data_IF_061258990387
#
_entry.id   IF_061258990387
#
_cell.length_a   1.000
_cell.length_b   1.000
_cell.length_c   1.000
_cell.angle_alpha   90.00
_cell.angle_beta   90.00
_cell.angle_gamma   90.00
#
_symmetry.space_group_name_H-M   'P 1'
#
loop_
_entity.id
_entity.type
_entity.pdbx_description
1 polymer ?
#
# COMPACT_ATOMS: atom_id res chain seq x y z
N UNK A 1 24.09 2.98 30.83
CA UNK A 1 22.48 2.59 30.69
C UNK A 1 21.77 3.06 29.83
N UNK A 2 20.91 2.50 28.74
CA UNK A 2 20.30 3.36 27.64
C UNK A 2 19.07 3.10 28.36
N UNK A 3 18.52 4.55 28.48
CA UNK A 3 17.41 5.10 28.86
C UNK A 3 16.22 4.71 28.13
N UNK A 4 15.59 3.48 28.33
CA UNK A 4 14.38 2.54 27.22
C UNK A 4 13.18 4.45 27.35
N UNK A 5 13.20 4.68 26.08
CA UNK A 5 12.12 5.53 25.40
C UNK A 5 10.90 5.22 25.85
N UNK A 6 9.89 6.17 26.70
CA UNK A 6 8.70 6.24 27.22
C UNK A 6 7.89 5.85 25.87
N UNK A 7 6.77 5.12 26.08
CA UNK A 7 5.93 4.87 25.15
C UNK A 7 5.08 5.99 24.26
N UNK A 8 5.00 7.12 24.64
CA UNK A 8 4.91 8.54 23.87
C UNK A 8 5.72 8.73 22.84
N UNK A 9 7.39 8.91 23.72
CA UNK A 9 8.39 9.12 22.60
C UNK A 9 8.53 8.13 21.57
N UNK A 10 8.51 6.94 22.00
CA UNK A 10 8.07 6.16 20.90
C UNK A 10 7.23 6.01 19.76
N UNK A 11 6.17 6.33 20.43
CA UNK A 11 5.20 7.03 19.49
C UNK A 11 5.53 8.27 18.33
N UNK A 12 5.58 8.86 19.29
CA UNK A 12 6.30 10.15 18.09
C UNK A 12 7.07 10.16 17.37
N UNK A 13 8.15 8.80 17.42
CA UNK A 13 8.71 8.12 16.32
C UNK A 13 8.92 7.74 15.45
N UNK A 14 7.42 6.83 15.88
CA UNK A 14 6.80 5.99 14.90
C UNK A 14 5.98 7.37 13.75
N UNK A 15 5.30 8.32 14.13
CA UNK A 15 4.59 8.98 13.80
C UNK A 15 5.25 10.33 12.48
N UNK A 16 6.78 10.84 12.92
CA UNK A 16 7.58 10.90 11.91
C UNK A 16 8.47 9.49 11.17
N UNK A 17 8.64 8.78 11.38
CA UNK A 17 9.37 7.21 10.62
C UNK A 17 8.12 6.37 10.84
N UNK A 18 7.24 6.07 9.17
CA UNK A 18 6.81 5.00 9.25
C UNK A 18 7.55 3.55 9.30
N UNK A 19 8.94 3.70 8.45
CA UNK A 19 9.61 2.76 8.29
C UNK A 19 9.96 2.19 9.87
N UNK A 20 10.23 3.26 10.97
CA UNK A 20 10.65 2.44 11.98
C UNK A 20 9.31 2.21 12.66
N UNK A 21 8.02 2.12 12.70
CA UNK A 21 6.67 1.52 13.13
C UNK A 21 6.79 0.08 12.41
N UNK A 22 6.77 0.29 11.19
CA UNK A 22 6.56 -0.82 10.36
C UNK A 22 7.40 -2.02 10.76
N UNK A 23 9.11 -2.09 11.00
CA UNK A 23 9.80 -3.03 11.39
C UNK A 23 9.85 -3.14 13.24
N UNK A 24 9.33 -2.32 13.70
CA UNK A 24 9.51 -2.34 15.51
C UNK A 24 7.97 -3.05 15.86
N UNK A 25 7.12 -2.43 15.51
CA UNK A 25 5.21 -2.70 15.51
C UNK A 25 5.13 -3.92 15.14
N UNK A 26 4.99 -3.53 13.42
CA UNK A 26 4.55 -4.59 12.29
C UNK A 26 5.31 -6.13 12.09
N UNK A 27 6.45 -5.97 12.74
CA UNK A 27 7.86 -6.80 12.13
C UNK A 27 7.80 -7.20 10.26
N UNK A 28 7.52 -5.49 9.96
CA UNK A 28 7.63 -5.95 8.80
C UNK A 28 8.93 -5.85 7.95
N UNK A 29 9.24 -6.79 7.15
CA UNK A 29 10.76 -7.08 6.51
C UNK A 29 10.34 -5.93 4.96
N UNK A 30 10.73 -4.80 4.58
CA UNK A 30 10.86 -4.17 3.65
C UNK A 30 12.44 -3.92 3.08
N UNK A 31 12.40 -3.97 1.48
CA UNK A 31 13.65 -3.73 1.11
C UNK A 31 13.94 -2.22 0.61
N UNK A 32 14.70 -1.71 0.42
CA UNK A 32 14.79 -0.15 0.43
C UNK A 32 13.88 0.83 -0.68
N UNK A 33 13.28 -0.08 -1.60
CA UNK A 33 12.65 0.26 -2.38
C UNK A 33 11.17 0.63 -2.19
N UNK A 34 10.46 -0.89 -1.36
CA UNK A 34 9.72 -0.72 -0.58
C UNK A 34 9.52 0.38 0.45
N UNK A 35 10.40 0.73 1.11
CA UNK A 35 10.20 1.49 2.49
C UNK A 35 10.79 2.98 1.59
N UNK A 36 11.25 2.97 0.48
CA UNK A 36 10.86 4.30 -0.23
C UNK A 36 9.63 4.63 -0.74
N UNK A 37 8.29 3.75 -0.97
CA UNK A 37 7.29 3.92 -1.13
C UNK A 37 6.80 4.28 0.29
N UNK A 38 6.83 3.72 1.14
CA UNK A 38 6.16 3.68 2.31
C UNK A 38 6.67 5.29 2.96
N UNK A 39 7.89 6.04 2.98
CA UNK A 39 8.34 7.42 3.29
C UNK A 39 7.33 8.30 2.32
N UNK A 40 7.12 8.12 1.01
CA UNK A 40 6.49 8.45 0.23
C UNK A 40 4.78 9.24 0.34
N UNK A 41 4.51 7.56 0.51
CA UNK A 41 2.99 7.58 0.78
C UNK A 41 3.14 8.23 2.28
N UNK A 42 3.97 8.64 3.39
CA UNK A 42 3.68 9.25 4.48
C UNK A 42 3.59 10.85 4.30
N UNK A 43 3.89 11.44 3.40
CA UNK A 43 3.80 12.60 2.85
C UNK A 43 2.73 13.03 1.45
N UNK A 44 3.32 12.17 0.60
CA UNK A 44 2.47 12.81 -0.35
C UNK A 44 1.11 12.27 -0.73
N UNK A 45 0.17 13.31 -1.66
CA UNK A 45 -1.49 12.78 -1.13
C UNK A 45 -1.16 11.77 -2.66
N UNK A 46 -0.93 11.34 -3.47
CA UNK A 46 -1.22 10.74 -4.34
C UNK A 46 0.19 9.58 -4.78
N UNK A 47 0.41 8.16 -4.79
CA UNK A 47 1.49 7.15 -4.83
C UNK A 47 0.80 6.21 -5.70
N UNK A 48 1.79 6.10 -6.70
CA UNK A 48 1.27 4.94 -7.89
C UNK A 48 2.81 4.45 -8.01
N UNK A 49 2.17 2.63 -8.01
CA UNK A 49 3.51 1.72 -8.00
C UNK A 49 2.67 0.64 -9.00
N UNK A 50 4.09 1.13 -9.81
CA UNK A 50 3.57 -0.53 -11.01
C UNK A 50 4.90 -1.42 -10.87
N UNK A 51 4.68 -2.80 -10.29
CA UNK A 51 5.58 -3.66 -10.40
C UNK A 51 5.36 -5.29 -10.90
N UNK A 52 6.67 -5.57 -10.67
CA UNK A 52 7.09 -6.66 -11.23
C UNK A 52 5.94 -7.90 -10.57
N UNK A 53 5.63 -9.36 -10.65
CA UNK A 53 5.09 -10.43 -10.40
C UNK A 53 6.00 -10.49 -9.16
N UNK A 54 5.52 -10.98 -8.26
CA UNK A 54 5.95 -11.53 -6.49
C UNK A 54 7.13 -9.88 -5.97
N UNK A 55 6.70 -9.15 -6.14
CA UNK A 55 7.69 -8.00 -5.93
C UNK A 55 7.36 -7.47 -4.04
N UNK A 56 6.24 -8.29 -4.25
CA UNK A 56 5.70 -7.84 -2.64
C UNK A 56 5.00 -6.31 -2.78
N UNK A 57 4.12 -5.67 -3.72
CA UNK A 57 3.12 -4.18 -3.77
C UNK A 57 2.45 -4.44 -2.83
N UNK A 58 1.58 -5.55 -2.82
CA UNK A 58 0.61 -5.27 -1.81
C UNK A 58 0.85 -6.06 -0.58
N UNK A 59 1.81 -6.63 0.06
CA UNK A 59 2.37 -6.01 0.90
C UNK A 59 2.87 -4.56 1.47
N UNK A 60 3.63 -4.39 1.01
CA UNK A 60 3.78 -2.81 1.46
C UNK A 60 2.86 -1.93 1.44
N UNK A 61 1.55 -2.02 0.49
CA UNK A 61 0.39 -1.37 0.59
C UNK A 61 -0.10 -1.83 1.86
N UNK A 62 -0.74 -2.73 2.28
CA UNK A 62 -1.03 -3.47 4.06
C UNK A 62 0.18 -2.83 4.81
N UNK A 63 1.11 -2.93 4.97
CA UNK A 63 2.14 -1.91 5.77
C UNK A 63 1.53 -0.33 5.85
N UNK A 64 1.68 -0.01 4.57
CA UNK A 64 1.16 1.45 4.40
C UNK A 64 -0.79 1.70 5.45
N UNK A 65 -1.37 1.27 4.56
CA UNK A 65 -2.47 0.99 5.49
C UNK A 65 -2.55 1.04 6.91
N UNK A 66 -1.90 0.07 7.27
CA UNK A 66 -1.95 -0.44 9.30
C UNK A 66 -0.76 0.97 9.71
N UNK A 67 -0.12 1.64 8.66
CA UNK A 67 0.47 2.98 9.28
C UNK A 67 -0.14 3.50 9.42
N UNK A 68 -0.78 4.08 8.28
CA UNK A 68 -1.62 5.07 8.44
C UNK A 68 -3.24 4.84 9.25
N UNK A 69 -3.04 3.73 9.38
CA UNK A 69 -4.56 3.38 10.40
C UNK A 69 -4.33 3.81 12.30
N UNK A 70 -2.76 3.51 12.35
CA UNK A 70 -2.55 3.64 13.68
C UNK A 70 -1.88 5.12 13.69
N UNK A 71 -1.17 6.03 13.40
CA UNK A 71 -0.28 6.67 13.51
C UNK A 71 -0.95 8.18 13.39
N UNK A 72 -1.84 8.09 12.33
CA UNK A 72 -2.74 9.33 11.90
C UNK A 72 -4.19 9.71 12.73
N UNK A 73 -4.60 8.96 13.68
CA UNK A 73 -5.77 9.35 14.89
C UNK A 73 -5.58 10.02 15.29
N UNK A 74 -6.24 11.27 16.35
CA UNK A 74 -6.02 11.78 17.79
C UNK A 74 -7.04 12.21 18.18
N UNK A 75 -6.23 12.17 19.70
CA UNK A 75 -7.72 12.27 20.71
C UNK A 75 -7.30 13.18 21.56
N UNK A 76 -8.57 13.64 21.94
CA UNK A 76 -8.73 14.96 22.93
C UNK A 76 -8.08 14.77 24.31
N UNK A 77 -7.62 15.20 25.44
CA UNK A 77 -7.76 15.30 26.97
C UNK A 77 -8.43 14.50 27.62
N UNK A 78 -9.71 14.57 27.12
CA UNK A 78 -10.89 13.54 27.69
C UNK A 78 -10.96 12.12 26.65
N UNK A 79 -9.60 11.73 25.93
CA UNK A 79 -10.19 10.73 25.53
C UNK A 79 -10.94 10.09 24.36
N UNK A 80 -11.46 11.56 23.49
CA UNK A 80 -12.23 11.30 22.95
C UNK A 80 -11.70 11.49 21.41
N UNK A 81 -12.02 10.87 20.13
CA UNK A 81 -11.43 10.40 19.37
C UNK A 81 -11.40 11.94 18.27
N UNK A 82 -10.51 12.82 18.46
CA UNK A 82 -11.12 14.21 17.69
C UNK A 82 -10.27 14.68 16.00
N UNK A 83 -9.76 13.18 15.42
CA UNK A 83 -9.28 12.83 14.41
C UNK A 83 -9.61 11.42 14.16
N UNK A 84 -10.66 11.57 13.39
CA UNK A 84 -11.20 10.03 13.00
C UNK A 84 -10.24 9.92 11.72
N UNK A 85 -10.37 7.88 11.86
CA UNK A 85 -9.67 7.78 10.03
C UNK A 85 -10.08 6.16 9.77
N UNK A 86 -10.38 6.31 8.63
CA UNK A 86 -11.16 5.33 8.05
C UNK A 86 -10.50 5.01 6.41
N UNK A 87 -9.88 3.61 6.67
CA UNK A 87 -9.08 3.27 5.28
C UNK A 87 -9.95 2.13 4.23
N UNK A 88 -10.31 2.22 2.76
CA UNK A 88 -10.70 1.71 2.24
C UNK A 88 -9.77 0.66 1.25
N UNK A 89 -9.38 -0.64 1.27
CA UNK A 89 -9.20 -1.34 0.40
C UNK A 89 -10.09 -1.77 -0.73
N UNK A 90 -10.09 -1.66 -1.51
CA UNK A 90 -10.62 -2.43 -3.18
C UNK A 90 -9.67 -2.87 -4.18
N UNK A 91 -10.43 -4.06 -5.16
CA UNK A 91 -9.22 -4.15 -6.11
C UNK A 91 -10.75 -4.47 -7.03
N UNK A 92 -10.36 -5.02 -8.25
CA UNK A 92 -11.10 -5.17 -9.44
C UNK A 92 -12.28 -6.24 -9.06
N UNK A 93 -12.05 -7.45 -8.22
CA UNK A 93 -12.98 -8.55 -7.98
C UNK A 93 -12.94 -8.67 -6.17
N UNK A 94 -13.88 -9.06 -5.62
CA UNK A 94 -14.65 -9.53 -3.90
C UNK A 94 -13.07 -10.37 -4.07
N UNK A 95 -12.54 -11.49 -4.33
CA UNK A 95 -11.67 -12.55 -4.67
C UNK A 95 -9.70 -11.47 -4.24
N UNK A 96 -9.78 -10.66 -4.77
CA UNK A 96 -8.75 -9.46 -4.90
C UNK A 96 -8.32 -9.22 -3.45
N UNK A 97 -9.68 -8.63 -3.15
CA UNK A 97 -9.69 -8.06 -1.53
C UNK A 97 -9.47 -9.49 -0.91
N UNK A 98 -10.33 -10.31 -0.83
CA UNK A 98 -10.54 -11.10 0.42
C UNK A 98 -9.24 -12.22 0.57
N UNK A 99 -8.61 -12.87 -0.69
CA UNK A 99 -7.70 -13.83 -0.84
C UNK A 99 -6.37 -12.87 -0.81
N UNK A 100 -6.22 -11.67 -1.03
CA UNK A 100 -4.56 -11.10 -1.14
C UNK A 100 -4.62 -9.93 -0.18
N UNK A 101 -5.60 -8.89 -0.21
CA UNK A 101 -4.70 -8.10 1.01
C UNK A 101 -5.42 -7.98 2.30
N UNK A 102 -6.76 -8.52 2.37
CA UNK A 102 -7.12 -8.78 3.88
C UNK A 102 -6.22 -9.90 4.36
N UNK A 103 -5.37 -11.21 3.54
CA UNK A 103 -4.71 -11.89 4.36
C UNK A 103 -3.06 -11.33 4.69
N UNK A 104 -2.66 -10.43 3.79
CA UNK A 104 -1.54 -9.56 4.14
C UNK A 104 -1.75 -8.23 5.45
N UNK A 105 -2.83 -7.72 5.20
CA UNK A 105 -3.43 -7.22 6.70
C UNK A 105 -3.26 -7.91 7.81
N UNK A 106 -3.94 -9.11 7.83
CA UNK A 106 -4.29 -9.89 8.72
C UNK A 106 -3.27 -10.29 9.51
N UNK A 107 -2.20 -10.69 8.71
CA UNK A 107 -0.41 -11.52 9.31
C UNK A 107 0.28 -10.19 9.91
N UNK A 108 0.29 -9.33 9.59
CA UNK A 108 0.46 -8.07 10.32
C UNK A 108 0.41 -7.41 11.10
N UNK A 109 -0.74 -7.43 11.34
CA UNK A 109 -1.87 -7.28 12.73
C UNK A 109 -1.77 -7.99 13.59
N UNK A 110 -1.96 -9.53 13.12
CA UNK A 110 -1.64 -10.61 14.14
C UNK A 110 -0.11 -10.72 15.05
N UNK A 111 0.97 -10.27 13.95
CA UNK A 111 1.97 -9.75 14.73
C UNK A 111 2.97 -8.67 15.43
N UNK A 112 1.72 -7.82 15.29
CA UNK A 112 1.12 -6.45 16.15
C UNK A 112 0.29 -6.62 17.40
N UNK A 113 1.48 -7.33 18.57
CA UNK A 113 0.21 -7.80 19.71
C UNK A 113 -0.32 -6.36 20.51
N UNK A 114 0.44 -4.90 20.17
CA UNK A 114 -0.16 -3.68 20.96
C UNK A 114 -1.23 -3.24 20.37
N UNK A 115 -1.20 -3.69 19.02
CA UNK A 115 -2.15 -2.32 17.87
C UNK A 115 -3.83 -2.74 18.98
N UNK A 116 -4.81 -2.07 19.05
CA UNK A 116 -6.13 -2.15 19.02
C UNK A 116 -6.91 -2.52 18.13
N UNK A 117 -8.17 -3.28 18.68
CA UNK A 117 -9.01 -4.22 17.64
C UNK A 117 -9.29 -5.14 17.36
N UNK A 118 -9.99 -5.78 16.41
CA UNK A 118 -10.26 -7.07 15.89
C UNK A 118 -10.06 -7.30 15.19
N UNK A 119 -9.65 -8.05 13.78
CA UNK A 119 -9.10 -8.59 12.60
C UNK A 119 -10.80 -9.40 12.23
N UNK A 120 -11.55 -9.02 11.66
CA UNK A 120 -12.51 -9.61 10.79
C UNK A 120 -12.06 -10.10 9.36
N UNK A 121 -13.71 -10.73 8.57
CA UNK A 121 -12.82 -11.39 7.25
C UNK A 121 -13.04 -9.88 6.28
N UNK A 122 -13.55 -9.10 6.14
CA UNK A 122 -13.16 -8.00 5.35
C UNK A 122 -12.60 -6.94 5.97
N UNK A 123 -11.92 -7.13 7.30
CA UNK A 123 -11.07 -5.79 8.17
C UNK A 123 -10.33 -5.61 9.52
N UNK A 124 -10.28 -4.45 9.91
CA UNK A 124 -10.08 -4.47 11.01
C UNK A 124 -10.89 -3.41 11.81
N UNK A 125 -11.64 -3.79 13.04
CA UNK A 125 -12.65 -2.69 13.69
C UNK A 125 -11.95 -2.73 15.02
N UNK A 126 -11.71 -1.30 15.69
CA UNK A 126 -11.59 -0.53 16.73
C UNK A 126 -13.10 -0.96 17.06
N UNK A 127 -12.44 -0.61 19.14
CA UNK A 127 -13.74 -0.11 19.37
C UNK A 127 -14.56 1.38 19.33
N UNK A 128 -13.65 2.06 17.93
CA UNK A 128 -15.03 3.32 17.76
C UNK A 128 -15.40 3.24 16.06
N UNK A 129 -16.14 3.24 16.37
CA UNK A 129 -17.19 3.33 14.94
C UNK A 129 -16.01 4.17 13.82
N UNK A 130 -15.68 5.15 13.74
CA UNK A 130 -15.16 6.14 13.47
C UNK A 130 -13.77 6.06 12.98
N UNK A 131 -13.11 4.69 13.33
CA UNK A 131 -11.70 4.48 13.41
C UNK A 131 -11.78 2.78 13.06
N UNK A 132 -11.56 2.29 11.47
CA UNK A 132 -11.73 0.81 11.15
C UNK A 132 -10.66 1.50 9.69
N UNK A 133 -10.76 -0.07 9.42
CA UNK A 133 -9.71 -0.64 7.95
C UNK A 133 -11.18 -1.31 7.37
N UNK A 134 -11.58 -1.39 6.20
CA UNK A 134 -12.64 -1.94 5.66
C UNK A 134 -11.82 -2.46 3.88
N UNK A 135 -11.92 -3.74 3.31
CA UNK A 135 -12.01 -4.22 2.61
C UNK A 135 -13.26 -4.30 1.38
N UNK A 136 -13.47 -4.10 0.32
CA UNK A 136 -14.79 -4.17 -0.59
C UNK A 136 -14.21 -3.56 -2.10
N UNK A 137 -15.50 -4.63 -3.20
CA UNK A 137 -14.99 -4.70 -4.13
C UNK A 137 -15.13 -3.77 -5.00
N UNK A 138 -14.17 -3.09 -5.76
CA UNK A 138 -15.17 -1.74 -6.66
C UNK A 138 -15.90 -2.44 -7.65
N UNK A 139 -16.87 -1.27 -7.69
CA UNK A 139 -17.95 -2.01 -8.58
C UNK A 139 -18.93 -0.23 -9.02
N UNK A 140 -18.84 -0.47 -10.39
CA UNK A 140 -19.33 0.71 -11.30
C UNK A 140 -21.17 0.70 -10.48
N UNK A 141 -21.25 0.10 -10.20
CA UNK A 141 -23.29 -0.03 -9.81
C UNK A 141 -23.52 0.74 -8.80
N UNK A 142 -22.17 0.72 -7.79
CA UNK A 142 -22.31 1.19 -6.36
C UNK A 142 -20.81 2.16 -5.88
N UNK A 143 -21.14 3.08 -6.86
CA UNK A 143 -20.29 4.64 -6.24
C UNK A 143 -21.17 5.06 -4.76
N UNK A 144 -22.12 4.79 -4.94
CA UNK A 144 -22.30 5.44 -3.14
C UNK A 144 -21.61 4.60 -2.26
N UNK A 145 -20.93 3.73 -2.31
CA UNK A 145 -20.43 3.19 -1.16
C UNK A 145 -19.11 4.12 -0.90
N UNK A 146 -18.72 4.90 -1.15
CA UNK A 146 -17.17 5.64 -1.70
C UNK A 146 -18.13 6.82 -0.94
N UNK A 147 -18.95 7.13 -0.87
CA UNK A 147 -19.43 8.60 -0.51
C UNK A 147 -19.71 8.49 1.03
N UNK A 148 -19.70 6.92 1.76
CA UNK A 148 -19.99 7.52 3.23
C UNK A 148 -18.39 7.30 3.72
N UNK A 149 -17.63 7.19 3.05
CA UNK A 149 -16.52 7.23 3.64
C UNK A 149 -15.46 8.88 3.55
N UNK A 150 -15.72 9.34 4.28
CA UNK A 150 -15.77 10.83 5.17
C UNK A 150 -14.87 10.75 6.06
N UNK A 151 -13.56 11.46 6.76
CA UNK A 151 -13.38 11.25 7.66
C UNK A 151 -11.98 12.25 7.67
N UNK A 152 -11.48 12.78 8.87
CA UNK A 152 -10.21 13.33 8.97
C UNK A 152 -8.92 13.19 8.20
N UNK A 153 -9.08 11.53 8.24
CA UNK A 153 -8.34 10.92 7.87
C UNK A 153 -8.30 9.63 7.40
N UNK A 154 -8.11 9.89 5.51
CA UNK A 154 -8.84 8.63 4.81
C UNK A 154 -8.08 8.61 3.91
N UNK A 155 -7.19 6.78 3.63
CA UNK A 155 -6.87 6.72 2.91
C UNK A 155 -7.27 5.06 2.12
N UNK A 156 -7.18 5.57 0.61
CA UNK A 156 -7.56 4.40 -0.43
C UNK A 156 -6.38 3.80 -1.17
N UNK A 157 -6.91 2.33 -0.87
CA UNK A 157 -5.57 1.67 -0.89
C UNK A 157 -6.20 0.70 -2.35
N UNK A 158 -5.72 0.56 -3.47
CA UNK A 158 -6.39 0.04 -4.84
C UNK A 158 -5.14 -0.81 -5.64
N UNK A 159 -5.59 -2.06 -4.91
CA UNK A 159 -4.58 -2.87 -5.76
C UNK A 159 -5.06 -3.24 -6.60
N UNK A 160 -4.03 -3.63 -7.95
CA UNK A 160 -4.78 -4.58 -9.45
C UNK A 160 -5.42 -3.15 -9.89
N UNK A 161 -4.68 -2.46 -9.17
CA UNK A 161 -5.45 -0.76 -10.28
C UNK A 161 -5.64 -1.17 -11.20
N UNK A 162 -5.27 -1.18 -12.55
CA UNK A 162 -5.07 -1.83 -13.61
C UNK A 162 -6.55 -2.08 -14.51
N UNK A 163 -7.57 -2.73 -13.57
CA UNK A 163 -8.71 -3.43 -13.68
C UNK A 163 -9.53 -2.69 -13.04
N UNK A 164 -9.46 -1.60 -12.41
CA UNK A 164 -10.61 -0.75 -11.44
C UNK A 164 -11.19 0.02 -13.13
N UNK A 165 -12.51 0.67 -13.15
CA UNK A 165 -12.73 1.56 -13.97
C UNK A 165 -12.19 3.01 -13.34
N UNK A 166 -12.36 3.71 -14.45
CA UNK A 166 -12.56 5.11 -14.30
C UNK A 166 -13.48 5.64 -13.32
N UNK A 167 -14.72 5.33 -13.63
CA UNK A 167 -15.99 5.56 -12.70
C UNK A 167 -15.83 5.45 -11.07
N UNK A 168 -15.22 4.25 -10.74
CA UNK A 168 -14.84 3.87 -9.66
C UNK A 168 -13.43 5.24 -8.66
N UNK A 169 -12.75 5.20 -9.94
CA UNK A 169 -11.61 6.81 -9.52
C UNK A 169 -12.28 7.87 -9.22
N UNK A 170 -12.98 8.17 -10.17
CA UNK A 170 -13.88 9.41 -9.77
C UNK A 170 -14.21 9.51 -8.90
N UNK A 171 -15.33 8.30 -8.26
CA UNK A 171 -15.86 8.42 -7.00
C UNK A 171 -14.80 8.33 -5.68
N UNK A 172 -13.56 7.53 -5.97
CA UNK A 172 -12.54 7.79 -4.65
C UNK A 172 -11.77 9.16 -4.98
N UNK A 173 -11.80 9.85 -6.00
CA UNK A 173 -10.97 11.38 -6.25
C UNK A 173 -12.32 12.39 -5.50
N UNK A 174 -13.28 12.12 -5.60
CA UNK A 174 -14.48 13.06 -4.54
C UNK A 174 -13.94 12.97 -3.59
N UNK A 175 -13.68 12.00 -3.04
CA UNK A 175 -13.79 11.98 -1.37
C UNK A 175 -11.76 12.23 -1.18
N UNK A 176 -11.17 12.15 -1.98
CA UNK A 176 -9.73 12.76 -1.70
C UNK A 176 -9.37 14.17 -0.68
N UNK A 177 -10.41 14.87 0.11
CA UNK A 177 -10.26 16.02 1.07
C UNK A 177 -9.65 15.55 2.00
N UNK A 178 -9.19 17.19 2.72
CA UNK A 178 -8.16 16.89 4.06
C UNK A 178 -6.72 16.34 4.17
N UNK A 179 -6.52 15.54 4.62
CA UNK A 179 -5.49 14.26 5.13
C UNK A 179 -5.80 13.29 4.86
N UNK A 180 -6.32 12.73 3.10
CA UNK A 180 -6.33 11.85 2.63
C UNK A 180 -5.25 11.25 1.63
N UNK A 181 -4.78 9.84 1.39
CA UNK A 181 -4.28 9.27 0.99
C UNK A 181 -4.95 8.80 -0.18
N UNK A 182 -4.11 8.86 -1.59
CA UNK A 182 -4.26 7.77 -2.49
C UNK A 182 -3.25 6.32 -2.89
N UNK A 183 -3.25 5.28 -2.56
CA UNK A 183 -2.43 4.25 -3.10
C UNK A 183 -2.35 3.19 -4.12
N UNK A 184 -2.06 3.57 -4.90
CA UNK A 184 -2.44 2.35 -6.25
C UNK A 184 -1.29 1.71 -6.61
N UNK A 185 -1.75 0.58 -6.29
CA UNK A 185 -0.21 -0.96 -6.56
C UNK A 185 -1.09 -1.95 -7.55
N UNK A 186 -0.08 -2.12 -8.64
CA UNK A 186 -0.99 -3.01 -10.08
C UNK A 186 0.68 -3.57 -10.35
N UNK A 187 0.23 -4.51 -11.52
CA UNK A 187 1.06 -4.78 -12.50
C UNK A 187 0.94 -4.16 -14.00
N UNK A 188 1.77 -3.86 -14.25
CA UNK A 188 1.84 -2.47 -15.88
C UNK A 188 1.27 -3.52 -17.13
N UNK A 189 0.37 -4.36 -17.18
CA UNK A 189 -0.36 -5.05 -18.29
C UNK A 189 -0.84 -4.67 -18.87
N UNK A 190 -1.81 -3.94 -18.61
CA UNK A 190 -2.43 -2.98 -19.38
C UNK A 190 -1.69 -1.44 -19.55
N UNK A 191 -1.63 -1.14 -20.65
CA UNK A 191 -0.78 0.45 -21.30
C UNK A 191 -2.20 1.56 -20.76
N UNK A 192 -2.87 1.45 -20.92
CA UNK A 192 -4.46 2.68 -21.23
C UNK A 192 -5.62 2.59 -19.18
N UNK A 193 -5.91 3.47 -19.65
CA UNK A 193 -7.12 3.43 -18.06
C UNK A 193 -6.25 3.77 -17.27
N UNK A 194 -6.95 4.40 -15.52
CA UNK A 194 -6.39 5.21 -14.83
C UNK A 194 -5.21 5.15 -14.25
N UNK A 195 -4.71 3.95 -14.06
CA UNK A 195 -3.56 3.54 -13.65
C UNK A 195 -2.46 3.86 -14.81
N UNK A 196 -2.88 3.66 -15.99
CA UNK A 196 -1.44 3.88 -16.87
C UNK A 196 -1.88 5.23 -16.85
N UNK A 197 -2.33 5.89 -16.97
CA UNK A 197 -2.16 7.71 -16.58
C UNK A 197 -1.76 8.41 -15.64
N UNK A 198 -1.88 7.36 -14.61
CA UNK A 198 -1.32 7.82 -13.56
C UNK A 198 0.04 7.73 -13.16
N UNK A 199 0.63 7.12 -14.04
CA UNK A 199 2.24 6.57 -14.15
C UNK A 199 2.86 7.87 -14.85
N UNK A 200 2.00 8.38 -15.61
CA UNK A 200 2.51 9.42 -16.68
C UNK A 200 1.96 11.09 -15.72
N UNK A 201 1.08 10.82 -14.97
CA UNK A 201 0.71 12.18 -14.23
C UNK A 201 1.56 12.91 -13.64
N UNK A 202 2.07 13.70 -13.53
CA UNK A 202 3.01 14.66 -12.56
C UNK A 202 1.94 14.81 -10.94
N UNK A 203 0.54 14.75 -10.87
CA UNK A 203 -0.18 14.45 -9.66
C UNK A 203 0.42 13.46 -8.65
N UNK A 204 1.24 12.28 -9.25
CA UNK A 204 1.49 11.39 -8.75
C UNK A 204 2.49 10.84 -8.34
N UNK A 205 3.28 10.85 -6.89
CA UNK A 205 4.33 10.25 -6.72
C UNK A 205 4.81 8.71 -7.30
N UNK A 206 5.72 8.63 -8.23
CA UNK A 206 5.83 6.96 -9.33
C UNK A 206 6.60 6.26 -8.52
N UNK A 207 6.58 4.55 -8.76
CA UNK A 207 7.28 4.00 -8.38
C UNK A 207 7.65 2.94 -9.43
N UNK A 208 8.88 2.14 -9.69
CA UNK A 208 8.48 1.31 -10.46
C UNK A 208 9.27 -0.43 -9.51
N UNK A 209 8.84 -1.44 -9.70
CA UNK A 209 9.29 -2.39 -8.27
C UNK A 209 9.48 -3.27 -9.32
N UNK A 210 10.53 -3.45 -10.40
CA UNK A 210 11.09 -4.28 -10.89
C UNK A 210 11.57 -5.57 -10.48
N UNK A 211 11.54 -6.81 -10.76
CA UNK A 211 11.98 -7.99 -9.95
C UNK A 211 13.10 -8.62 -10.55
N UNK A 212 13.85 -7.90 -11.42
CA UNK A 212 15.79 -7.53 -10.90
C UNK A 212 16.42 -7.32 -9.55
N UNK A 213 15.42 -6.08 -9.45
CA UNK A 213 16.02 -5.50 -8.04
C UNK A 213 15.54 -6.01 -6.90
N UNK A 214 14.66 -7.22 -6.83
CA UNK A 214 14.30 -7.94 -5.81
C UNK A 214 15.67 -8.22 -4.96
N UNK A 215 15.79 -8.00 -3.44
CA UNK A 215 16.70 -8.43 -2.80
C UNK A 215 17.14 -10.09 -2.77
N UNK A 216 15.93 -10.93 -3.17
CA UNK A 216 16.34 -12.35 -3.31
C UNK A 216 17.12 -12.72 -4.91
N UNK A 217 16.88 -11.91 -5.62
CA UNK A 217 17.43 -11.62 -6.93
C UNK A 217 19.01 -11.20 -6.83
N UNK A 218 18.99 -9.82 -6.33
CA UNK A 218 20.40 -9.13 -6.04
C UNK A 218 21.33 -10.44 -5.48
N UNK A 219 20.92 -11.15 -4.77
CA UNK A 219 21.49 -11.61 -3.92
C UNK A 219 21.79 -13.51 -3.70
N UNK A 220 20.84 -13.75 -4.89
CA UNK A 220 20.75 -14.91 -5.59
C UNK A 220 20.69 -16.20 -4.34
N UNK A 221 19.68 -15.78 -3.37
CA UNK A 221 19.25 -16.62 -2.44
C UNK A 221 17.92 -15.73 -1.52
N UNK A 222 17.27 -16.76 -0.92
CA UNK A 222 15.74 -16.08 -0.27
C UNK A 222 16.63 -15.66 1.15
N UNK A 223 16.20 -14.18 1.02
CA UNK A 223 16.42 -13.28 1.76
C UNK A 223 15.00 -12.74 2.79
N UNK A 224 14.12 -12.36 1.77
CA UNK A 224 12.80 -12.15 2.26
C UNK A 224 11.64 -13.26 0.99
N UNK A 225 11.31 -14.24 2.20
CA UNK A 225 10.47 -15.27 1.91
C UNK A 225 9.02 -14.37 1.66
N UNK A 226 8.57 -15.31 0.24
CA UNK A 226 7.68 -14.75 -1.04
C UNK A 226 7.92 -13.61 -1.42
N UNK A 227 8.84 -13.50 -1.71
CA UNK A 227 9.50 -12.31 -2.90
C UNK A 227 10.46 -13.09 -4.06
N UNK A 228 10.16 -12.77 -4.94
CA UNK A 228 10.87 -13.52 -6.52
C UNK A 228 11.72 -13.62 -6.24
N UNK A 229 12.02 -15.17 -6.75
CA UNK A 229 13.64 -15.42 -6.82
C UNK A 229 14.58 -15.51 -8.00
N UNK A 230 15.91 -15.77 -7.83
CA UNK A 230 16.42 -15.65 -8.66
C UNK A 230 16.53 -16.31 -10.07
N UNK A 231 16.48 -17.56 -9.50
CA UNK A 231 16.11 -18.61 -10.62
C UNK A 231 14.56 -18.47 -11.74
N UNK A 232 14.21 -17.97 -10.76
CA UNK A 232 12.30 -17.88 -11.74
C UNK A 232 12.53 -16.76 -12.63
N UNK A 233 13.61 -15.24 -12.33
CA UNK A 233 13.71 -14.34 -12.81
C UNK A 233 14.84 -14.43 -13.99
N UNK A 234 15.51 -15.14 -14.27
CA UNK A 234 16.53 -15.41 -14.69
C UNK A 234 15.99 -16.39 -16.24
N UNK A 235 14.79 -17.07 -16.19
CA UNK A 235 14.42 -17.85 -17.00
C UNK A 235 13.48 -16.85 -17.24
N UNK A 236 12.58 -15.83 -16.93
CA UNK A 236 12.10 -15.57 -17.56
C UNK A 236 12.67 -13.77 -18.66
N UNK A 237 14.08 -14.09 -18.08
CA UNK A 237 14.91 -12.64 -18.84
C UNK A 237 15.32 -13.70 -20.10
N UNK A 238 15.69 -14.89 -19.84
CA UNK A 238 16.56 -16.03 -20.96
C UNK A 238 15.05 -16.19 -21.97
N UNK A 239 13.60 -16.73 -21.51
CA UNK A 239 13.08 -17.07 -22.73
C UNK A 239 12.08 -15.49 -22.76
N UNK A 240 12.18 -14.40 -22.04
CA UNK A 240 10.02 -13.69 -22.50
C UNK A 240 10.80 -12.24 -22.85
N UNK A 241 12.11 -12.24 -22.36
CA UNK A 241 12.46 -10.22 -22.34
C UNK A 241 13.38 -10.27 -24.12
N UNK A 242 13.29 -9.38 -24.38
CA UNK A 242 14.07 -9.04 -25.70
C UNK A 242 15.28 -7.97 -25.16
N UNK A 243 16.57 -7.68 -25.46
CA UNK A 243 17.52 -6.77 -25.14
C UNK A 243 17.39 -5.50 -26.05
N UNK A 244 16.94 -4.36 -25.50
CA UNK A 244 16.70 -3.12 -25.82
C UNK A 244 17.78 -2.48 -25.80
N UNK A 245 18.39 -2.07 -26.95
CA UNK A 245 19.62 -0.84 -26.75
C UNK A 245 19.44 0.42 -25.92
N UNK A 246 18.48 0.55 -26.07
CA UNK A 246 17.97 2.17 -25.00
C UNK A 246 16.83 2.36 -24.75
N UNK A 247 16.57 2.26 -23.61
CA UNK A 247 15.17 2.70 -22.31
C UNK A 247 15.43 3.91 -22.27
N UNK A 248 14.03 4.49 -22.90
CA UNK A 248 13.40 5.74 -22.11
C UNK A 248 12.57 5.33 -21.02
N UNK A 249 13.40 5.97 -20.01
CA UNK A 249 12.98 5.92 -18.46
C UNK A 249 11.91 7.08 -18.19
N UNK A 250 11.65 7.66 -19.01
CA UNK A 250 10.23 9.17 -18.98
C UNK A 250 9.11 8.77 -19.51
N UNK A 251 9.60 7.94 -20.72
CA UNK A 251 8.02 7.34 -21.17
C UNK A 251 7.48 6.32 -20.10
N UNK A 252 8.22 5.86 -19.54
CA UNK A 252 7.55 4.97 -18.58
C UNK A 252 7.71 3.41 -19.46
N UNK A 253 8.53 2.98 -20.22
CA UNK A 253 8.88 1.94 -20.93
C UNK A 253 9.41 1.12 -19.66
N UNK A 254 9.26 -0.01 -19.46
CA UNK A 254 10.12 -1.18 -18.13
C UNK A 254 10.78 -1.23 -18.54
N UNK A 255 11.68 -2.07 -17.28
CA UNK A 255 13.05 -2.94 -17.96
C UNK A 255 12.62 -4.25 -18.83
N UNK A 256 11.22 -4.21 -18.71
CA UNK A 256 10.60 -5.63 -19.54
C UNK A 256 9.25 -5.07 -20.95
N UNK A 257 9.74 -5.49 -21.96
CA UNK A 257 9.23 -5.28 -22.66
C UNK A 257 9.18 -6.97 -23.77
#
# INVERSE_FOLDING_TARGET
>A
MKISKSWKDKFNDWQKDWCLFAKEVLRANLDEEQKAILRAIQTEKMVVVASGTSRGKDYVAAVAGLCFMYLTPRWDKEHRLVKNTKIALTAPTGRQCTNIMIPEVSRLFRNAKVLPGRMLSDGIRTNNAEWFLTAFKASDDNTEAWSGFHAVNTMFIVTEASGVSETTFNAIEGNLQGNSRLLLVFNPNITTGYAAKAMKSSRFKKFRLSSLNAENVVRRKTVIPGQVDYEWVKDKVENWCERIQEVDFDEGQGDFE
#
